data_IF_033138381394
#
_entry.id   IF_033138381394
#
_cell.length_a   1.000
_cell.length_b   1.000
_cell.length_c   1.000
_cell.angle_alpha   90.00
_cell.angle_beta   90.00
_cell.angle_gamma   90.00
#
_symmetry.space_group_name_H-M   'P 1'
#
loop_
_entity.id
_entity.type
_entity.pdbx_description
1 polymer ?
#
# COMPACT_ATOMS: atom_id res chain seq x y z
N UNK A 1 4.53 -19.33 26.93
CA UNK A 1 3.44 -17.92 26.42
C UNK A 1 4.42 -16.74 26.04
N UNK A 2 4.61 -15.90 24.99
CA UNK A 2 5.35 -15.08 24.26
C UNK A 2 4.74 -13.67 25.41
N UNK A 3 5.99 -13.09 25.76
CA UNK A 3 5.75 -11.60 26.49
C UNK A 3 5.84 -10.70 25.77
N UNK A 4 5.12 -10.00 25.71
CA UNK A 4 5.18 -8.28 25.05
C UNK A 4 6.68 -7.98 24.32
N UNK A 5 7.42 -8.20 25.58
CA UNK A 5 9.07 -7.67 25.40
C UNK A 5 9.87 -8.54 24.18
N UNK A 6 9.29 -10.01 23.85
CA UNK A 6 9.79 -10.72 22.56
C UNK A 6 9.05 -10.54 21.60
N UNK A 7 8.36 -9.55 21.11
CA UNK A 7 7.70 -9.15 19.84
C UNK A 7 8.47 -8.29 19.00
N UNK A 8 8.88 -8.67 17.73
CA UNK A 8 9.56 -7.78 16.98
C UNK A 8 9.29 -6.28 16.90
N UNK A 9 9.97 -5.52 17.03
CA UNK A 9 9.92 -3.75 17.62
C UNK A 9 10.76 -2.67 16.52
N UNK A 10 10.27 -1.72 15.90
CA UNK A 10 10.29 -1.17 15.16
C UNK A 10 10.68 0.87 15.79
N UNK A 11 11.62 0.88 16.21
CA UNK A 11 11.50 2.37 16.71
C UNK A 11 10.87 3.27 15.85
N UNK A 12 11.06 3.12 13.97
CA UNK A 12 10.65 3.52 13.19
C UNK A 12 8.98 3.86 13.03
N UNK A 13 7.86 2.81 13.62
CA UNK A 13 6.92 2.70 14.02
C UNK A 13 6.31 3.21 15.11
N UNK A 14 7.02 3.42 16.33
CA UNK A 14 6.86 4.03 17.48
C UNK A 14 7.26 6.05 17.06
N UNK A 15 8.00 6.08 16.25
CA UNK A 15 8.00 7.43 16.02
C UNK A 15 6.81 8.12 15.19
N UNK A 16 6.92 7.14 14.21
CA UNK A 16 5.64 7.75 13.31
C UNK A 16 4.33 7.35 13.19
N UNK A 17 3.64 6.07 13.91
CA UNK A 17 2.11 5.95 14.61
C UNK A 17 1.42 7.31 14.83
N UNK A 18 1.48 8.20 15.61
CA UNK A 18 1.04 9.28 16.15
C UNK A 18 1.24 10.42 14.81
N UNK A 19 1.63 10.59 14.38
CA UNK A 19 1.59 11.66 13.28
C UNK A 19 1.21 10.96 11.93
N UNK A 20 1.16 9.71 11.41
CA UNK A 20 0.05 9.00 10.73
C UNK A 20 -1.19 9.10 10.91
N UNK A 21 -1.14 8.36 12.19
CA UNK A 21 -2.50 8.57 12.89
C UNK A 21 -3.60 10.13 12.62
N UNK A 22 -2.96 10.76 13.29
CA UNK A 22 -3.24 12.25 12.95
C UNK A 22 -3.76 12.71 11.01
N UNK A 23 -3.30 12.00 10.56
CA UNK A 23 -3.79 11.86 9.02
C UNK A 23 -5.51 10.84 8.56
N UNK A 24 -4.85 9.62 9.01
CA UNK A 24 -6.25 9.27 8.63
C UNK A 24 -6.87 8.84 9.63
N UNK A 25 -7.37 9.80 10.57
CA UNK A 25 -8.53 10.13 10.97
C UNK A 25 -9.45 10.84 10.09
N UNK A 26 -9.04 11.86 9.42
CA UNK A 26 -9.40 12.84 8.40
C UNK A 26 -9.80 11.74 7.62
N UNK A 27 -8.85 11.11 6.59
CA UNK A 27 -8.71 10.08 5.92
C UNK A 27 -9.82 9.20 5.69
N UNK A 28 -10.11 8.86 6.71
CA UNK A 28 -10.88 7.57 7.03
C UNK A 28 -12.12 7.60 7.41
N UNK A 29 -12.62 8.90 7.59
CA UNK A 29 -13.66 9.25 8.62
C UNK A 29 -15.15 8.62 7.72
N UNK A 30 -14.73 8.32 6.54
CA UNK A 30 -16.19 7.44 5.77
C UNK A 30 -15.90 5.84 5.28
N UNK A 31 -14.52 5.35 5.54
CA UNK A 31 -13.90 4.01 4.95
C UNK A 31 -14.54 3.51 6.17
N UNK A 32 -14.17 2.07 5.70
CA UNK A 32 -14.66 1.03 6.61
C UNK A 32 -13.39 -0.41 6.44
N UNK A 33 -13.29 -0.76 5.33
CA UNK A 33 -11.96 -1.75 5.01
C UNK A 33 -10.83 -1.54 4.34
N UNK A 34 -9.68 -0.94 5.21
CA UNK A 34 -8.31 -1.18 5.17
C UNK A 34 -7.97 -2.34 5.12
N UNK A 35 -6.72 -2.30 3.72
CA UNK A 35 -5.65 -3.52 3.12
C UNK A 35 -4.15 -2.99 3.22
N UNK A 36 -3.37 -3.35 4.60
CA UNK A 36 -2.21 -2.84 5.17
C UNK A 36 -1.47 -3.50 4.26
N UNK A 37 -0.64 -3.41 3.54
CA UNK A 37 0.91 -4.04 2.59
C UNK A 37 1.96 -3.80 3.48
N UNK A 38 2.70 -5.00 3.72
CA UNK A 38 3.90 -4.66 4.46
C UNK A 38 3.93 -4.24 5.75
N UNK A 39 2.96 -5.01 6.53
CA UNK A 39 2.37 -5.17 8.08
C UNK A 39 3.83 -5.02 8.91
N UNK A 40 4.85 -5.39 8.72
CA UNK A 40 5.78 -5.73 9.20
C UNK A 40 5.98 -6.28 10.72
N UNK A 41 6.02 -5.77 12.04
CA UNK A 41 5.96 -5.66 13.20
C UNK A 41 4.93 -6.23 13.34
N UNK A 42 3.81 -5.45 12.80
CA UNK A 42 2.44 -5.19 12.88
C UNK A 42 2.11 -4.03 14.11
N UNK A 43 2.96 -3.19 14.32
CA UNK A 43 2.55 -2.05 15.68
C UNK A 43 1.92 -1.32 15.05
N UNK A 44 1.35 -0.62 13.64
CA UNK A 44 0.77 0.43 13.06
C UNK A 44 -0.59 -0.09 13.06
N UNK A 45 -0.69 -1.50 12.72
CA UNK A 45 -2.29 -2.38 12.83
C UNK A 45 -2.73 -2.36 13.98
N UNK A 46 -2.06 -2.46 15.40
CA UNK A 46 -2.27 -3.05 16.49
C UNK A 46 -2.85 -1.18 16.55
N UNK A 47 -1.67 -0.61 16.43
CA UNK A 47 -2.43 0.97 17.23
C UNK A 47 -3.67 1.86 15.97
N UNK A 48 -3.46 1.30 14.78
CA UNK A 48 -4.58 2.48 13.97
C UNK A 48 -5.79 1.64 14.52
N UNK A 49 -5.91 0.00 14.27
CA UNK A 49 -7.22 -0.47 14.89
C UNK A 49 -7.48 -0.13 16.13
N UNK A 50 -7.19 -0.23 17.09
CA UNK A 50 -7.42 0.61 18.36
C UNK A 50 -8.38 1.76 17.74
N UNK A 51 -7.44 2.86 17.45
CA UNK A 51 -7.60 4.45 17.49
C UNK A 51 -8.91 4.44 16.85
N UNK A 52 -9.46 3.38 15.43
CA UNK A 52 -10.01 3.79 14.67
C UNK A 52 -11.07 2.68 14.64
N UNK A 53 -11.92 2.35 15.49
CA UNK A 53 -12.93 0.92 16.05
C UNK A 53 -14.02 1.02 14.66
N UNK A 54 -14.08 1.37 13.72
CA UNK A 54 -14.73 1.80 12.74
C UNK A 54 -14.26 0.87 11.36
N UNK A 55 -13.30 0.89 11.46
CA UNK A 55 -12.51 0.32 10.44
C UNK A 55 -11.97 -0.80 10.68
N UNK A 56 -12.32 -1.82 9.99
CA UNK A 56 -11.64 -3.33 9.90
C UNK A 56 -10.42 -3.23 8.63
N UNK A 57 -8.95 -3.25 10.00
CA UNK A 57 -7.90 -3.01 9.58
C UNK A 57 -7.30 -4.41 9.30
N UNK A 58 -7.19 -4.97 7.92
CA UNK A 58 -6.67 -6.11 7.42
C UNK A 58 -5.33 -5.90 6.95
N UNK A 59 -4.16 -6.22 7.96
CA UNK A 59 -2.96 -6.05 7.53
C UNK A 59 -2.26 -7.80 6.77
N UNK A 60 -1.25 -7.27 5.83
CA UNK A 60 -0.42 -8.31 5.09
C UNK A 60 0.59 -8.26 5.11
N UNK A 61 1.14 -9.64 4.63
CA UNK A 61 3.09 -8.96 4.01
C UNK A 61 3.10 -10.26 3.76
N UNK A 62 4.59 -10.79 3.36
CA UNK A 62 4.90 -11.81 2.65
C UNK A 62 5.01 -13.20 3.56
N UNK A 63 5.12 -14.35 2.90
CA UNK A 63 4.53 -15.30 3.74
C UNK A 63 5.28 -15.96 5.17
N UNK A 64 7.12 -15.42 4.74
CA UNK A 64 7.47 -15.43 5.73
C UNK A 64 7.72 -15.14 7.11
N UNK A 65 7.31 -13.55 6.78
CA UNK A 65 6.85 -12.19 7.91
C UNK A 65 5.33 -12.78 8.58
N UNK A 66 4.37 -13.32 7.70
CA UNK A 66 2.72 -13.49 8.44
C UNK A 66 2.92 -14.06 9.93
N UNK A 67 3.56 -14.84 10.44
CA UNK A 67 3.29 -15.82 11.49
C UNK A 67 3.92 -15.09 12.92
N UNK A 68 5.21 -14.30 12.20
CA UNK A 68 5.59 -13.36 13.81
C UNK A 68 4.45 -11.69 13.43
N UNK A 69 4.06 -11.92 12.25
CA UNK A 69 2.53 -10.18 12.47
C UNK A 69 1.79 -11.21 12.99
N UNK A 70 1.33 -12.04 12.94
CA UNK A 70 0.43 -12.94 13.65
C UNK A 70 0.40 -13.23 15.39
N UNK A 71 1.65 -12.71 15.55
CA UNK A 71 1.98 -13.26 17.03
C UNK A 71 1.33 -11.84 17.52
N UNK A 72 1.76 -10.73 17.23
CA UNK A 72 1.41 -9.35 17.61
C UNK A 72 -0.32 -9.52 17.46
N UNK A 73 -0.69 -9.47 16.42
CA UNK A 73 -2.06 -8.88 15.82
C UNK A 73 -3.15 -10.03 17.29
N UNK A 74 -2.46 -11.32 17.46
CA UNK A 74 -3.58 -12.01 18.41
C UNK A 74 -3.06 -11.46 19.53
N UNK A 75 -2.83 -10.66 20.16
CA UNK A 75 -2.37 -10.28 21.49
C UNK A 75 -2.88 -8.25 21.72
N UNK A 76 -3.16 -7.98 21.03
CA UNK A 76 -4.02 -7.01 20.42
C UNK A 76 -5.65 -7.18 20.89
N UNK A 77 -6.04 -6.53 21.43
CA UNK A 77 -7.12 -6.18 22.37
C UNK A 77 -8.31 -5.53 21.23
N UNK A 78 -8.40 -5.97 20.40
CA UNK A 78 -8.81 -5.41 18.62
C UNK A 78 -10.15 -6.00 18.05
N UNK A 79 -11.03 -5.98 18.59
CA UNK A 79 -11.94 -6.82 17.25
C UNK A 79 -11.87 -6.57 15.63
N UNK A 80 -11.43 -5.31 15.63
CA UNK A 80 -11.64 -5.37 14.17
C UNK A 80 -10.30 -5.58 13.69
N UNK A 81 -9.61 -6.21 13.74
CA UNK A 81 -8.00 -6.54 13.62
C UNK A 81 -7.82 -8.34 13.55
N UNK A 82 -8.33 -8.40 12.50
CA UNK A 82 -7.95 -9.54 11.82
C UNK A 82 -6.67 -10.73 11.56
N UNK A 83 -6.46 -11.66 11.63
CA UNK A 83 -5.24 -12.38 11.01
C UNK A 83 -4.47 -11.81 9.93
N UNK A 84 -3.41 -11.47 10.18
CA UNK A 84 -2.20 -11.07 8.81
C UNK A 84 -2.70 -11.88 7.46
N UNK A 85 -2.84 -11.71 6.70
CA UNK A 85 -2.99 -12.30 5.21
C UNK A 85 -1.57 -12.70 4.71
N UNK A 86 -1.31 -13.86 3.81
CA UNK A 86 -0.05 -13.75 2.85
C UNK A 86 -0.05 -12.87 2.09
N UNK A 87 0.70 -12.04 1.52
CA UNK A 87 0.01 -11.28 -0.07
C UNK A 87 2.26 -10.74 0.03
N UNK A 88 2.28 -11.37 -1.35
CA UNK A 88 3.08 -10.79 -1.78
C UNK A 88 3.13 -10.16 -3.27
N UNK A 89 3.56 -8.82 -3.01
CA UNK A 89 3.60 -7.94 -4.56
C UNK A 89 3.93 -8.60 -5.79
N UNK A 90 5.03 -9.46 -5.81
CA UNK A 90 5.75 -9.97 -6.92
C UNK A 90 4.57 -10.98 -7.51
N UNK A 91 4.27 -11.65 -6.77
CA UNK A 91 3.13 -12.82 -7.29
C UNK A 91 2.03 -12.80 -8.21
N UNK A 92 1.97 -13.70 -8.89
CA UNK A 92 0.83 -13.55 -10.17
C UNK A 92 -0.52 -13.21 -9.44
N UNK A 93 -0.97 -13.81 -8.44
CA UNK A 93 -2.13 -13.31 -7.60
C UNK A 93 -2.48 -11.72 -7.69
N UNK A 94 -1.86 -10.86 -6.90
CA UNK A 94 -1.51 -9.80 -6.80
C UNK A 94 -1.85 -9.05 -8.06
N UNK A 95 -0.69 -8.97 -9.00
CA UNK A 95 -1.03 -8.69 -10.54
C UNK A 95 -2.09 -8.73 -11.32
N UNK A 96 -3.01 -9.98 -11.18
CA UNK A 96 -4.04 -10.26 -11.67
C UNK A 96 -5.33 -10.03 -10.89
N UNK A 97 -5.22 -9.37 -9.51
CA UNK A 97 -6.51 -8.97 -8.80
C UNK A 97 -6.84 -10.24 -7.88
N UNK A 98 -6.81 -11.37 -8.11
CA UNK A 98 -7.14 -12.22 -7.44
C UNK A 98 -6.28 -12.20 -5.64
N UNK A 99 -7.87 -12.57 -4.90
CA UNK A 99 -7.71 -12.46 -3.49
C UNK A 99 -6.54 -14.11 -3.28
N UNK A 100 -6.40 -14.02 -1.92
CA UNK A 100 -5.57 -14.93 -1.24
C UNK A 100 -7.26 -15.94 -0.99
N UNK A 101 -6.56 -17.38 -1.00
CA UNK A 101 -7.61 -18.29 -1.11
C UNK A 101 -7.94 -18.48 0.48
N UNK A 102 -7.47 -18.16 1.41
CA UNK A 102 -8.07 -17.52 3.41
C UNK A 102 -8.69 -16.12 3.27
N UNK A 103 -8.79 -15.40 1.65
CA UNK A 103 -10.05 -14.43 2.48
C UNK A 103 -11.46 -14.63 2.38
N UNK A 104 -12.57 -14.24 3.14
CA UNK A 104 -13.51 -14.12 3.13
C UNK A 104 -14.06 -12.84 3.27
N UNK A 105 -14.07 -12.21 1.85
CA UNK A 105 -14.85 -11.19 1.79
C UNK A 105 -16.59 -10.71 2.53
N UNK A 106 -15.88 -9.79 3.47
CA UNK A 106 -17.82 -8.84 3.68
C UNK A 106 -18.31 -9.10 2.59
N UNK A 107 -19.93 -9.20 2.88
CA UNK A 107 -20.62 -9.40 1.88
C UNK A 107 -21.03 -8.15 1.32
N UNK A 108 -20.62 -7.03 0.36
CA UNK A 108 -21.40 -5.92 0.23
C UNK A 108 -22.45 -6.00 -1.12
N UNK A 109 -23.53 -5.67 -0.59
CA UNK A 109 -24.84 -5.33 -1.53
C UNK A 109 -24.05 -4.40 -2.34
N UNK A 110 -23.63 -4.99 -3.89
CA UNK A 110 -23.83 -4.16 -5.10
C UNK A 110 -25.12 -3.72 -5.78
N UNK A 111 -24.59 -1.92 -6.04
CA UNK A 111 -25.60 -1.92 -6.75
C UNK A 111 -24.94 -1.60 -8.13
N UNK A 112 -25.33 -2.56 -9.23
CA UNK A 112 -24.56 -2.09 -10.34
C UNK A 112 -25.34 -1.29 -11.58
N UNK A 113 -24.11 -0.74 -12.06
CA UNK A 113 -24.63 0.11 -13.19
C UNK A 113 -23.61 0.13 -13.73
N UNK A 114 -23.73 -0.89 -15.37
CA UNK A 114 -22.46 -1.09 -16.69
C UNK A 114 -22.62 0.44 -17.43
N UNK A 115 -21.85 1.04 -17.64
CA UNK A 115 -21.44 2.00 -18.78
C UNK A 115 -20.00 1.83 -19.52
N UNK A 116 -19.72 1.04 -20.72
CA UNK A 116 -18.87 1.06 -21.49
C UNK A 116 -18.36 2.33 -21.95
N UNK A 117 -17.50 2.79 -21.95
CA UNK A 117 -16.88 3.55 -22.94
C UNK A 117 -15.49 3.60 -23.59
N UNK A 118 -15.05 4.10 -24.67
CA UNK A 118 -14.01 3.54 -25.41
C UNK A 118 -12.35 4.12 -24.64
N UNK A 119 -11.04 3.04 -25.17
CA UNK A 119 -10.04 3.80 -24.55
C UNK A 119 -9.26 4.38 -25.03
N UNK A 120 -8.23 5.46 -24.81
CA UNK A 120 -7.34 6.22 -25.48
C UNK A 120 -6.24 5.56 -26.08
N UNK A 121 -5.76 5.47 -27.60
CA UNK A 121 -4.68 4.97 -27.79
C UNK A 121 -3.71 5.02 -27.16
N UNK A 122 -2.90 3.90 -27.29
CA UNK A 122 -1.71 3.71 -27.06
C UNK A 122 -0.39 3.92 -27.21
N UNK A 123 -0.61 4.96 -28.69
CA UNK A 123 0.44 5.39 -29.31
C UNK A 123 1.24 6.45 -28.75
N UNK A 124 1.04 7.42 -27.42
CA UNK A 124 1.21 8.44 -27.14
C UNK A 124 1.91 7.93 -25.43
N UNK A 125 1.95 7.04 -25.40
CA UNK A 125 2.79 6.15 -24.18
C UNK A 125 4.28 5.72 -24.49
N UNK A 126 5.05 6.23 -23.62
CA UNK A 126 6.56 5.39 -23.87
C UNK A 126 7.02 4.18 -23.59
N UNK A 127 8.62 3.75 -24.26
CA UNK A 127 8.52 2.24 -23.99
C UNK A 127 8.45 1.89 -22.71
N UNK A 128 8.08 2.53 -21.86
CA UNK A 128 8.26 1.97 -20.26
C UNK A 128 6.49 1.52 -20.33
N UNK A 129 6.11 2.09 -20.45
CA UNK A 129 4.27 2.14 -20.71
C UNK A 129 3.79 0.91 -21.04
N UNK A 130 4.60 0.67 -22.43
CA UNK A 130 4.01 -0.30 -23.34
C UNK A 130 4.54 -1.95 -22.66
N UNK A 131 5.52 -2.05 -21.68
CA UNK A 131 6.23 -3.22 -21.34
C UNK A 131 5.57 -3.42 -19.90
N UNK A 132 4.63 -2.29 -19.40
CA UNK A 132 3.76 -2.50 -18.06
C UNK A 132 2.43 -3.34 -18.76
N UNK A 133 2.08 -2.50 -19.35
CA UNK A 133 0.00 -2.92 -20.67
C UNK A 133 0.80 -4.15 -21.08
N UNK A 134 1.93 -4.35 -21.68
CA UNK A 134 2.10 -5.91 -22.24
C UNK A 134 2.24 -7.21 -21.20
N UNK A 135 2.53 -6.90 -20.02
CA UNK A 135 2.38 -7.76 -18.93
C UNK A 135 1.11 -7.56 -18.39
N UNK A 136 0.07 -6.69 -18.34
CA UNK A 136 -0.91 -6.96 -17.76
C UNK A 136 -1.89 -7.77 -18.29
N UNK A 137 -2.25 -7.82 -19.84
CA UNK A 137 -2.87 -8.12 -20.87
C UNK A 137 -4.42 -7.49 -20.64
N UNK A 138 -4.66 -6.96 -21.39
CA UNK A 138 -5.54 -6.65 -22.50
C UNK A 138 -7.10 -6.80 -21.76
N UNK A 139 -7.48 -7.79 -21.14
CA UNK A 139 -8.48 -8.03 -20.58
C UNK A 139 -8.89 -8.72 -19.35
N UNK A 140 -7.76 -8.20 -18.25
CA UNK A 140 -8.13 -8.59 -16.77
C UNK A 140 -9.20 -8.03 -15.95
N UNK A 141 -10.26 -8.49 -16.07
CA UNK A 141 -11.23 -8.63 -15.31
C UNK A 141 -11.41 -7.68 -13.66
N UNK A 142 -11.43 -6.80 -14.03
CA UNK A 142 -11.50 -5.81 -12.20
C UNK A 142 -12.11 -6.26 -11.36
N UNK A 143 -11.54 -7.27 -10.65
CA UNK A 143 -11.67 -8.06 -9.47
C UNK A 143 -12.23 -6.88 -8.22
N UNK A 144 -12.94 -5.93 -8.11
CA UNK A 144 -12.80 -4.70 -6.96
C UNK A 144 -12.90 -5.71 -5.56
N UNK A 145 -11.77 -5.39 -4.75
CA UNK A 145 -12.13 -6.73 -3.29
C UNK A 145 -12.97 -5.44 -2.52
N UNK A 146 -13.36 -6.14 -1.36
CA UNK A 146 -13.99 -5.41 -0.15
C UNK A 146 -13.02 -4.37 0.24
N UNK A 147 -12.21 -3.65 -0.02
CA UNK A 147 -11.11 -2.55 0.22
C UNK A 147 -11.81 -1.62 -0.86
N UNK A 148 -11.83 -0.45 0.73
CA UNK A 148 -11.88 0.57 0.08
C UNK A 148 -10.38 1.61 0.48
N UNK A 149 -9.80 1.22 1.14
CA UNK A 149 -8.45 1.93 0.96
C UNK A 149 -7.59 0.81 1.08
N UNK A 150 -6.09 1.07 0.82
CA UNK A 150 -4.97 0.47 0.50
C UNK A 150 -4.04 1.28 1.42
N UNK A 151 -3.18 0.77 2.22
CA UNK A 151 -2.37 1.37 3.22
C UNK A 151 -0.96 1.00 3.00
N UNK A 152 0.01 1.67 2.75
CA UNK A 152 1.44 0.95 3.38
C UNK A 152 2.57 2.36 4.27
N UNK A 153 3.19 1.85 4.72
CA UNK A 153 3.94 2.52 5.02
C UNK A 153 5.69 2.11 5.59
N UNK A 154 6.30 2.94 5.38
CA UNK A 154 8.28 2.83 5.58
C UNK A 154 8.54 0.98 4.42
N UNK A 155 7.70 0.68 3.55
CA UNK A 155 8.04 -0.45 2.51
C UNK A 155 8.33 -0.07 1.34
N UNK A 156 7.46 1.21 0.42
CA UNK A 156 8.36 1.42 -0.80
C UNK A 156 10.01 1.04 -1.16
N UNK A 157 11.04 1.99 -0.12
CA UNK A 157 12.10 2.13 -0.45
C UNK A 157 12.73 0.63 0.26
N UNK A 158 11.83 -0.08 0.79
CA UNK A 158 12.66 -1.11 0.97
C UNK A 158 12.84 -2.45 -0.25
N UNK A 159 11.00 -2.00 -0.90
CA UNK A 159 11.31 -2.97 -1.98
C UNK A 159 12.02 -2.66 -3.12
N UNK A 160 12.05 -3.75 -4.50
CA UNK A 160 12.29 -3.21 -5.68
C UNK A 160 12.01 -2.36 -6.48
N UNK A 161 12.91 -1.58 -7.37
CA UNK A 161 11.79 -1.01 -8.02
C UNK A 161 10.58 -1.77 -9.16
N UNK A 162 10.79 -2.81 -8.92
CA UNK A 162 9.89 -3.71 -9.56
C UNK A 162 8.51 -4.18 -9.04
N UNK A 163 8.99 -3.88 -7.55
CA UNK A 163 7.86 -4.92 -6.68
C UNK A 163 7.26 -3.34 -6.38
N UNK A 164 8.27 -2.13 -6.28
CA UNK A 164 7.25 -1.08 -6.62
C UNK A 164 5.74 -0.89 -7.30
N UNK A 165 7.27 -1.28 -8.66
CA UNK A 165 5.26 -0.88 -10.12
C UNK A 165 4.42 -2.25 -9.87
N UNK A 166 4.56 -3.66 -8.88
CA UNK A 166 3.58 -4.38 -8.86
C UNK A 166 2.64 -3.57 -7.91
N UNK A 167 3.18 -3.27 -6.84
CA UNK A 167 2.48 -3.01 -5.59
C UNK A 167 1.58 -1.80 -6.57
N UNK A 168 2.13 -0.93 -7.32
CA UNK A 168 0.39 -0.19 -7.58
C UNK A 168 0.00 -0.93 -8.62
N UNK A 169 0.14 -1.44 -9.75
CA UNK A 169 -0.10 -2.26 -10.52
C UNK A 169 -1.72 -3.24 -10.14
N UNK A 170 -0.98 -4.23 -9.17
CA UNK A 170 -1.86 -4.85 -8.18
C UNK A 170 -2.85 -4.03 -7.81
N UNK A 171 -2.64 -2.89 -6.96
CA UNK A 171 -3.74 -2.01 -6.29
C UNK A 171 -4.97 -1.63 -6.90
N UNK A 172 -4.27 -1.34 -8.68
CA UNK A 172 -5.42 -0.67 -9.81
C UNK A 172 -6.15 -1.98 -9.86
N UNK A 173 -5.96 -3.15 -10.05
CA UNK A 173 -6.70 -3.95 -9.66
C UNK A 173 -7.42 -4.65 -8.76
N UNK A 174 -6.78 -4.35 -7.68
CA UNK A 174 -7.89 -4.92 -6.44
C UNK A 174 -9.14 -3.66 -5.85
N UNK A 175 -8.61 -2.31 -6.26
CA UNK A 175 -9.42 -1.38 -5.56
C UNK A 175 -10.50 -0.75 -6.45
N UNK A 176 -11.47 -0.55 -6.20
CA UNK A 176 -12.62 0.19 -6.80
C UNK A 176 -12.30 1.43 -6.66
N UNK A 177 -13.17 2.02 -7.74
CA UNK A 177 -13.45 3.14 -8.24
C UNK A 177 -13.56 4.28 -6.88
N UNK A 178 -12.84 5.10 -6.46
CA UNK A 178 -13.48 6.32 -4.91
C UNK A 178 -12.55 5.56 -3.73
N UNK A 179 -12.01 4.72 -4.28
CA UNK A 179 -10.88 3.73 -3.28
C UNK A 179 -9.53 4.43 -3.27
N UNK A 180 -8.92 5.05 -1.62
CA UNK A 180 -7.79 5.36 -1.52
C UNK A 180 -6.59 4.30 -1.35
N UNK A 181 -5.79 5.11 -1.70
CA UNK A 181 -4.12 4.16 -2.10
C UNK A 181 -3.19 5.36 -0.72
N UNK A 182 -2.69 4.94 0.36
CA UNK A 182 -2.04 6.12 1.44
C UNK A 182 -0.82 5.46 1.43
N UNK A 183 0.10 5.84 0.86
CA UNK A 183 1.05 5.31 1.28
C UNK A 183 2.81 6.55 1.98
N UNK A 184 3.07 6.60 3.21
CA UNK A 184 4.20 6.83 4.04
C UNK A 184 5.61 6.56 3.69
N UNK A 185 6.20 7.51 3.60
CA UNK A 185 7.72 6.64 3.53
C UNK A 185 8.69 8.49 3.67
N UNK A 186 9.83 8.21 3.12
CA UNK A 186 10.82 9.06 2.31
C UNK A 186 10.46 9.54 0.76
N UNK A 187 10.78 9.98 0.19
CA UNK A 187 10.80 10.29 -1.56
C UNK A 187 11.78 11.05 -1.99
N UNK A 188 12.55 10.92 -2.51
CA UNK A 188 13.10 12.16 -3.62
C UNK A 188 12.55 13.12 -4.54
N UNK A 189 12.90 13.89 -4.35
CA UNK A 189 12.05 15.01 -5.28
C UNK A 189 12.76 15.86 -6.71
N UNK A 190 12.41 15.58 -8.29
CA UNK A 190 13.02 15.51 -9.48
C UNK A 190 14.81 14.98 -8.95
N UNK A 191 15.09 13.57 -8.81
CA UNK A 191 16.19 13.06 -8.59
C UNK A 191 16.52 13.49 -7.23
N UNK A 192 16.30 14.24 -6.38
CA UNK A 192 17.16 14.72 -5.55
C UNK A 192 16.79 14.39 -4.19
N UNK A 193 17.78 14.21 -3.29
CA UNK A 193 17.11 13.93 -1.45
C UNK A 193 16.50 15.41 -1.05
N UNK A 194 15.53 15.08 -0.38
CA UNK A 194 15.04 16.02 0.13
C UNK A 194 15.83 16.83 1.71
N UNK A 195 16.92 15.65 2.04
CA UNK A 195 17.31 16.08 3.24
C UNK A 195 19.10 15.50 3.18
N UNK A 196 20.10 16.00 4.21
CA UNK A 196 21.36 15.03 4.30
C UNK A 196 21.04 13.93 5.09
N UNK A 197 20.49 13.66 5.60
CA UNK A 197 19.40 12.36 6.63
C UNK A 197 18.97 11.53 5.29
N UNK A 198 17.98 12.01 4.80
CA UNK A 198 17.77 10.91 3.80
C UNK A 198 18.49 10.40 2.45
N UNK A 199 19.64 11.16 1.99
CA UNK A 199 20.74 10.98 1.67
C UNK A 199 22.03 9.41 2.22
N UNK A 200 22.00 9.67 3.34
CA UNK A 200 22.64 8.67 4.35
C UNK A 200 21.34 7.76 4.38
N UNK A 201 20.45 7.37 4.36
CA UNK A 201 19.58 6.21 4.81
C UNK A 201 19.24 6.05 3.28
N UNK A 202 19.30 6.42 2.18
CA UNK A 202 19.57 5.65 1.06
C UNK A 202 20.73 5.07 1.12
N UNK A 203 22.04 5.36 1.49
CA UNK A 203 23.27 4.87 1.52
C UNK A 203 23.12 3.23 2.14
N UNK A 204 22.66 3.50 3.80
CA UNK A 204 22.44 2.48 4.47
C UNK A 204 21.54 1.81 3.54
N UNK A 205 20.27 1.99 2.96
CA UNK A 205 19.21 0.89 2.35
C UNK A 205 20.10 0.51 1.16
N UNK A 206 20.60 0.59 0.43
CA UNK A 206 21.83 0.16 -0.51
C UNK A 206 23.00 -0.89 -0.37
N UNK A 207 23.73 -0.44 0.78
CA UNK A 207 24.56 -1.23 1.24
C UNK A 207 23.79 -2.38 2.27
N UNK A 208 22.94 -2.42 2.27
CA UNK A 208 22.25 -3.87 2.67
C UNK A 208 21.38 -4.72 1.59
N UNK A 209 20.61 -3.80 0.75
CA UNK A 209 20.21 -4.64 -0.74
C UNK A 209 19.94 -3.15 -1.71
N UNK A 210 21.14 -3.86 -2.65
CA UNK A 210 20.93 -2.80 -3.61
C UNK A 210 20.35 -2.32 -4.92
N UNK A 211 18.78 -3.09 -4.38
CA UNK A 211 17.63 -2.84 -5.01
C UNK A 211 16.94 -1.77 -4.02
N UNK A 212 17.09 -2.36 -3.06
CA UNK A 212 16.52 -0.82 -2.22
C UNK A 212 17.28 0.62 -2.24
N UNK A 213 15.93 1.55 -1.95
CA UNK A 213 16.17 2.62 -2.04
C UNK A 213 15.51 4.00 -2.10
N UNK A 214 15.28 5.00 -1.60
CA UNK A 214 14.35 5.89 -1.54
C UNK A 214 14.08 6.38 -3.15
N UNK A 215 12.53 5.96 -2.69
CA UNK A 215 11.84 6.06 -4.61
C UNK A 215 12.05 7.55 -4.95
N UNK A 216 12.09 8.00 -6.44
CA UNK A 216 11.48 9.06 -6.73
C UNK A 216 9.94 9.72 -6.67
N UNK A 217 9.12 10.49 -6.38
CA UNK A 217 7.77 10.78 -6.48
C UNK A 217 7.08 11.15 -7.49
N UNK A 218 8.22 11.65 -8.68
CA UNK A 218 7.66 11.44 -9.66
C UNK A 218 7.10 10.24 -10.65
N UNK A 219 8.53 9.80 -9.92
CA UNK A 219 8.32 8.05 -10.95
C UNK A 219 7.08 6.85 -10.31
N UNK A 220 6.91 7.42 -8.81
CA UNK A 220 6.07 6.86 -8.14
C UNK A 220 4.44 7.04 -8.68
N UNK A 221 4.80 8.49 -9.13
CA UNK A 221 2.91 9.01 -9.35
C UNK A 221 2.71 8.64 -10.81
N UNK A 222 4.40 8.37 -11.38
CA UNK A 222 3.50 8.38 -13.23
C UNK A 222 3.61 6.73 -13.19
N UNK A 223 3.83 6.07 -12.16
CA UNK A 223 3.17 4.05 -11.93
C UNK A 223 1.72 4.21 -10.89
N UNK A 224 1.50 5.13 -10.45
CA UNK A 224 0.28 5.25 -9.87
C UNK A 224 -0.29 5.87 -11.16
N UNK A 225 -0.46 6.55 -11.87
CA UNK A 225 -0.94 7.15 -12.81
C UNK A 225 -1.50 5.63 -13.98
N UNK A 226 -0.43 4.66 -14.19
CA UNK A 226 -0.78 3.83 -15.29
C UNK A 226 -1.52 3.25 -14.60
N UNK A 227 -1.51 2.98 -13.12
CA UNK A 227 -2.83 2.15 -12.27
C UNK A 227 -3.99 2.51 -11.90
N UNK A 228 -4.04 3.77 -12.75
CA UNK A 228 -5.73 4.67 -12.30
C UNK A 228 -5.54 5.13 -11.15
N UNK A 229 -4.60 5.76 -10.86
CA UNK A 229 -4.69 6.32 -9.39
C UNK A 229 -4.40 8.10 -9.89
N UNK A 230 -5.00 9.18 -9.26
CA UNK A 230 -4.80 10.31 -9.65
C UNK A 230 -4.36 11.16 -7.93
N UNK A 231 -3.11 11.45 -8.15
CA UNK A 231 -3.06 12.30 -6.62
C UNK A 231 -3.70 13.27 -6.19
N UNK A 232 -3.97 13.03 -5.02
CA UNK A 232 -5.09 13.94 -4.35
C UNK A 232 -4.13 14.44 -3.12
N UNK A 233 -3.21 14.21 -2.32
CA UNK A 233 -2.63 15.38 -1.81
C UNK A 233 -1.12 14.60 -1.25
N UNK A 234 -0.21 15.20 -1.16
CA UNK A 234 1.02 15.12 -0.86
C UNK A 234 1.38 15.62 0.30
N UNK A 235 1.52 15.13 1.53
CA UNK A 235 1.24 15.98 3.19
C UNK A 235 2.66 15.63 3.65
N UNK A 236 3.50 16.73 4.24
CA UNK A 236 4.21 16.76 4.98
C UNK A 236 4.48 15.99 6.27
N UNK A 237 5.45 15.41 6.71
CA UNK A 237 5.33 14.40 7.82
C UNK A 237 6.83 14.57 8.00
N UNK A 238 6.87 14.38 9.66
CA UNK A 238 8.06 14.67 10.47
C UNK A 238 8.87 13.64 9.91
N UNK A 239 10.68 14.18 10.74
CA UNK A 239 11.51 13.02 9.78
C UNK A 239 11.77 13.44 8.07
N UNK A 240 11.43 14.36 7.50
CA UNK A 240 11.97 14.20 5.80
C UNK A 240 10.61 13.10 5.37
N UNK A 241 9.60 13.09 5.84
CA UNK A 241 8.64 11.81 5.33
C UNK A 241 7.66 12.49 4.74
N UNK A 242 6.98 11.45 3.49
CA UNK A 242 5.80 12.44 2.78
C UNK A 242 4.72 11.41 3.50
N UNK A 243 3.54 12.00 3.57
CA UNK A 243 2.25 11.29 3.28
C UNK A 243 1.67 11.22 1.71
N UNK A 244 1.54 10.31 1.02
CA UNK A 244 0.88 10.71 -0.28
C UNK A 244 -0.90 9.65 -0.24
N UNK A 245 -1.43 10.67 -0.79
CA UNK A 245 -2.58 9.80 -0.83
C UNK A 245 -3.14 10.10 -2.04
N UNK A 246 -3.46 9.00 -3.37
CA UNK A 246 -4.49 8.79 -4.24
C UNK A 246 -5.44 8.20 -4.46
N UNK A 247 -6.46 8.77 -5.05
CA UNK A 247 -7.94 8.28 -5.64
C UNK A 247 -7.67 7.23 -6.93
N UNK A 248 -8.57 6.67 -6.08
CA UNK A 248 -9.09 5.28 -7.40
C UNK A 248 -9.53 5.86 -8.43
N UNK A 249 -9.30 6.05 -9.91
CA UNK A 249 -9.90 6.57 -10.63
C UNK A 249 -10.99 5.03 -11.52
N UNK A 250 -12.01 5.99 -12.20
CA UNK A 250 -12.86 5.01 -12.91
C UNK A 250 -12.00 4.18 -14.16
N UNK A 251 -11.99 3.09 -14.54
CA UNK A 251 -11.65 2.59 -15.47
C UNK A 251 -11.94 3.00 -16.71
N UNK A 252 -11.28 3.97 -17.39
CA UNK A 252 -11.71 4.36 -19.43
C UNK A 252 -12.56 2.82 -19.86
#
# INVERSE_FOLDING_TARGET
>A
MTQPSDLPFSQSCENNKQPILAQLETLLADKRHVLEIAGGTGQHAEYFASALPHIRWQSSDIPDNVASLNTRLSLAAADNLPPALALDVDQQSWLLGTWPTAFVPPTLTQSANSSQTSQPSLLERGAFEKAIYDRLGKNAAINAGPFDTLFSANSLHIMSAGSVTNFFLGAGKMLAEGALLIVYGPFNYQGKFTSPSNEEFDGWLKERNPVSGIRDFETVCSIADIANFELAQDIDMPANNRLLVWHKQAAE
#
